data_IF_502701038693
#
_entry.id   IF_502701038693
#
_cell.length_a   1.000
_cell.length_b   1.000
_cell.length_c   1.000
_cell.angle_alpha   90.00
_cell.angle_beta   90.00
_cell.angle_gamma   90.00
#
_symmetry.space_group_name_H-M   'P 1'
#
loop_
_entity.id
_entity.type
_entity.pdbx_description
1 polymer ?
#
# COMPACT_ATOMS: atom_id res chain seq x y z
N UNK A 1 -5.11 9.85 -6.86
CA UNK A 1 -3.68 9.20 -7.11
C UNK A 1 -3.45 8.35 -5.86
N UNK A 2 -3.14 8.67 -5.26
CA UNK A 2 -2.64 7.65 -3.92
C UNK A 2 -3.47 6.48 -3.69
N UNK A 3 -4.69 6.62 -3.80
CA UNK A 3 -5.84 4.98 -3.74
C UNK A 3 -5.80 4.38 -4.67
N UNK A 4 -5.75 4.96 -6.31
CA UNK A 4 -5.61 4.12 -7.42
C UNK A 4 -4.37 3.33 -7.35
N UNK A 5 -3.47 4.03 -6.96
CA UNK A 5 -1.80 3.31 -7.05
C UNK A 5 -1.99 1.79 -6.00
N UNK A 6 -2.34 2.34 -5.08
CA UNK A 6 -2.38 1.43 -3.73
C UNK A 6 -3.97 0.22 -4.60
N UNK A 7 -4.58 0.20 -5.03
CA UNK A 7 -5.71 -0.64 -5.59
C UNK A 7 -5.24 -1.16 -6.89
N UNK A 8 -3.97 -0.51 -8.09
CA UNK A 8 -2.94 -1.48 -8.78
C UNK A 8 -2.64 -2.27 -8.21
N UNK A 9 -1.59 -1.61 -7.16
CA UNK A 9 -1.20 -2.41 -6.30
C UNK A 9 -1.44 -4.12 -5.58
N UNK A 10 -2.23 -3.58 -4.97
CA UNK A 10 -3.23 -4.53 -4.49
C UNK A 10 -3.72 -5.74 -5.32
N UNK A 11 -4.23 -5.47 -7.11
CA UNK A 11 -4.70 -6.16 -7.75
C UNK A 11 -3.86 -7.09 -8.24
N UNK A 12 -2.69 -6.48 -8.80
CA UNK A 12 -1.04 -7.16 -9.06
C UNK A 12 -0.89 -8.24 -8.41
N UNK A 13 -1.05 -8.31 -6.63
CA UNK A 13 -0.71 -8.53 -6.18
C UNK A 13 -2.14 -10.30 -5.79
N UNK A 14 -3.03 -9.93 -6.01
CA UNK A 14 -3.69 -10.91 -6.48
C UNK A 14 -3.91 -11.27 -7.76
N UNK A 15 -3.46 -10.61 -8.64
CA UNK A 15 -3.28 -11.86 -10.43
C UNK A 15 -1.80 -12.67 -9.66
N UNK A 16 -0.79 -11.92 -9.63
CA UNK A 16 0.24 -12.95 -9.31
C UNK A 16 0.24 -14.45 -8.22
N UNK A 17 -0.32 -14.17 -7.47
CA UNK A 17 -0.73 -15.19 -6.79
C UNK A 17 -2.19 -16.09 -7.53
N UNK A 18 -3.11 -15.41 -8.03
CA UNK A 18 -3.85 -16.51 -8.85
C UNK A 18 -3.32 -16.67 -9.95
N UNK A 19 -2.15 -16.51 -10.61
CA UNK A 19 -1.06 -17.05 -11.67
C UNK A 19 -0.26 -18.39 -11.16
N UNK A 20 0.04 -17.80 -10.11
CA UNK A 20 1.15 -19.12 -9.47
C UNK A 20 0.45 -20.13 -8.81
N UNK A 21 -0.59 -19.86 -8.02
CA UNK A 21 -1.59 -20.76 -7.06
C UNK A 21 -2.40 -20.93 -7.85
N UNK A 22 -2.44 -22.93 -7.95
CA UNK A 22 -3.72 -23.27 -8.27
C UNK A 22 -4.65 -23.90 -7.75
N UNK A 23 -4.11 -23.63 -6.36
CA UNK A 23 -5.59 -24.29 -5.22
C UNK A 23 -6.52 -23.44 -4.57
N UNK A 24 -6.02 -22.35 -4.75
CA UNK A 24 -7.14 -21.20 -4.03
C UNK A 24 -7.20 -20.04 -4.67
N UNK A 25 -7.82 -19.39 -4.53
CA UNK A 25 -8.22 -17.82 -5.26
C UNK A 25 -8.68 -17.12 -4.43
N UNK A 26 -8.39 -16.00 -4.33
CA UNK A 26 -8.72 -15.00 -3.48
C UNK A 26 -10.59 -14.10 -3.62
N UNK A 27 -11.42 -14.70 -2.59
CA UNK A 27 -12.54 -14.55 -2.87
C UNK A 27 -12.79 -13.39 -2.01
N UNK A 28 -12.41 -12.80 -1.03
CA UNK A 28 -13.10 -11.42 -0.30
C UNK A 28 -11.61 -11.02 0.18
N UNK A 29 -11.80 -9.66 1.20
CA UNK A 29 -11.31 -8.98 1.43
C UNK A 29 -10.25 -9.60 2.94
N UNK A 30 -10.71 -10.43 3.57
CA UNK A 30 -10.06 -11.32 4.36
C UNK A 30 -8.99 -12.29 3.67
N UNK A 31 -9.38 -12.94 2.82
CA UNK A 31 -8.41 -13.73 2.30
C UNK A 31 -6.97 -12.79 2.17
N UNK A 32 -7.37 -11.40 1.43
CA UNK A 32 -6.15 -10.94 0.92
C UNK A 32 -5.26 -9.93 1.35
N UNK A 33 -6.06 -9.59 2.97
CA UNK A 33 -5.53 -8.72 4.02
C UNK A 33 -4.76 -10.18 4.30
N UNK A 34 -4.67 -11.39 4.78
CA UNK A 34 -3.60 -12.50 4.93
C UNK A 34 -3.05 -12.77 4.05
N UNK A 35 -3.08 -12.62 2.60
CA UNK A 35 -1.97 -12.77 1.51
C UNK A 35 -1.07 -11.51 1.48
N UNK A 36 -1.69 -10.19 1.78
CA UNK A 36 -0.80 -8.67 1.97
C UNK A 36 -0.13 -8.70 3.08
N UNK A 37 -0.80 -9.48 4.44
CA UNK A 37 0.42 -9.75 5.19
C UNK A 37 1.83 -10.57 5.25
N UNK A 38 0.88 -11.63 4.84
CA UNK A 38 2.32 -12.81 4.51
C UNK A 38 2.18 -13.06 3.21
N UNK A 39 2.28 -12.74 2.15
CA UNK A 39 2.53 -13.24 0.80
C UNK A 39 2.69 -14.53 0.60
N UNK A 40 4.16 -15.00 1.02
CA UNK A 40 5.06 -16.29 1.48
C UNK A 40 4.39 -17.40 1.82
N UNK A 41 3.74 -16.76 2.98
CA UNK A 41 3.63 -17.81 3.61
C UNK A 41 1.91 -18.42 3.77
N UNK A 42 1.12 -17.72 3.35
CA UNK A 42 -0.33 -17.43 2.55
C UNK A 42 -0.09 -18.92 1.70
N UNK A 43 0.62 -18.74 0.88
CA UNK A 43 0.93 -19.51 -0.94
C UNK A 43 1.40 -20.59 -0.03
N UNK A 44 2.41 -20.35 1.19
CA UNK A 44 2.98 -22.00 1.23
C UNK A 44 1.16 -22.77 2.28
N UNK A 45 0.89 -22.17 2.89
CA UNK A 45 -0.17 -22.68 3.61
C UNK A 45 -1.48 -23.55 2.98
N UNK A 46 -1.56 -22.75 1.86
CA UNK A 46 -2.49 -23.10 0.73
C UNK A 46 -1.70 -24.16 0.05
N UNK A 47 -0.60 -24.28 -0.35
CA UNK A 47 -0.15 -25.72 -0.69
C UNK A 47 -0.25 -27.13 0.07
N UNK A 48 0.40 -26.69 1.77
CA UNK A 48 0.41 -27.77 2.68
C UNK A 48 -1.26 -28.27 3.02
N UNK A 49 -2.24 -27.39 2.64
CA UNK A 49 -3.34 -27.37 3.07
C UNK A 49 -4.42 -28.43 2.21
N UNK A 50 -3.70 -28.45 0.60
CA UNK A 50 -4.94 -29.02 -0.46
C UNK A 50 -3.73 -30.55 -0.68
N UNK A 51 -2.23 -30.49 -0.73
CA UNK A 51 -1.76 -31.28 -0.54
C UNK A 51 -1.42 -32.50 0.30
N UNK A 52 -2.62 -33.70 -0.01
CA UNK A 52 -2.55 -34.92 1.67
C UNK A 52 -1.13 -34.99 1.53
N UNK A 53 -0.69 -34.87 2.82
CA UNK A 53 0.61 -35.68 3.25
C UNK A 53 -0.16 -36.78 4.17
N UNK A 54 0.70 -38.10 4.51
CA UNK A 54 0.68 -38.93 5.29
C UNK A 54 0.36 -38.35 6.89
N UNK A 55 -0.42 -38.02 7.33
CA UNK A 55 -1.08 -37.70 8.64
C UNK A 55 0.30 -38.87 9.78
N UNK A 56 0.95 -38.65 10.37
CA UNK A 56 1.90 -38.89 11.93
C UNK A 56 3.03 -39.16 11.26
N UNK A 57 4.09 -38.63 10.10
CA UNK A 57 5.16 -38.81 10.01
C UNK A 57 6.01 -38.36 11.15
N UNK A 58 5.90 -37.51 11.88
CA UNK A 58 6.79 -36.29 12.33
C UNK A 58 7.81 -35.28 11.67
N UNK A 59 7.47 -35.50 9.91
CA UNK A 59 8.36 -34.72 8.94
C UNK A 59 8.28 -33.30 9.01
N UNK A 60 9.10 -32.89 8.92
CA UNK A 60 8.85 -31.36 8.51
C UNK A 60 8.41 -31.77 6.78
N UNK A 61 7.85 -31.01 6.23
CA UNK A 61 7.65 -30.81 5.16
C UNK A 61 8.35 -29.76 4.35
N UNK A 62 9.20 -29.90 3.34
CA UNK A 62 10.17 -29.08 2.85
C UNK A 62 8.91 -28.62 2.02
N UNK A 63 8.34 -27.49 1.71
CA UNK A 63 7.32 -27.04 0.45
C UNK A 63 8.07 -26.98 -0.98
N UNK A 64 9.42 -26.04 -0.76
CA UNK A 64 9.98 -26.14 -2.30
C UNK A 64 10.11 -27.38 -3.15
N UNK A 65 10.27 -29.00 -2.19
CA UNK A 65 9.83 -30.06 -2.73
C UNK A 65 8.94 -30.53 -3.04
N UNK A 66 8.11 -29.92 -2.30
CA UNK A 66 6.71 -30.67 -2.64
C UNK A 66 6.29 -29.90 -3.84
N UNK A 67 6.80 -28.81 -3.90
CA UNK A 67 6.36 -27.40 -5.41
C UNK A 67 6.95 -28.22 -6.76
N UNK A 68 8.35 -28.78 -6.51
CA UNK A 68 9.23 -29.87 -7.85
C UNK A 68 8.23 -30.76 -7.94
N UNK A 69 7.56 -31.45 -6.84
CA UNK A 69 6.82 -32.99 -7.09
C UNK A 69 5.48 -32.47 -7.92
N UNK A 70 5.17 -31.62 -7.73
CA UNK A 70 3.78 -31.06 -7.93
C UNK A 70 3.55 -30.47 -9.40
N UNK A 71 4.77 -29.97 -9.48
CA UNK A 71 4.99 -28.84 -10.61
C UNK A 71 4.24 -27.67 -10.59
N UNK A 72 4.70 -27.07 -9.06
CA UNK A 72 3.91 -25.89 -8.72
C UNK A 72 5.40 -24.52 -8.94
N UNK A 73 5.11 -23.66 -9.78
CA UNK A 73 6.29 -22.71 -10.02
C UNK A 73 6.14 -21.51 -9.14
N UNK A 74 6.57 -22.19 -7.88
CA UNK A 74 6.99 -21.55 -6.69
C UNK A 74 8.13 -20.15 -6.81
N UNK A 75 9.13 -20.72 -7.27
CA UNK A 75 10.40 -19.70 -7.94
C UNK A 75 9.52 -18.87 -8.64
N UNK A 76 8.47 -18.76 -9.78
CA UNK A 76 7.86 -17.92 -10.44
C UNK A 76 6.72 -16.74 -9.77
N UNK A 77 6.62 -17.40 -8.61
CA UNK A 77 5.91 -16.85 -7.55
C UNK A 77 6.90 -15.81 -6.52
N UNK A 78 8.10 -16.31 -6.08
CA UNK A 78 8.94 -15.14 -5.33
C UNK A 78 9.83 -14.52 -6.41
N UNK A 79 9.88 -14.56 -7.65
CA UNK A 79 10.14 -13.60 -8.56
C UNK A 79 9.56 -12.46 -8.76
N UNK A 80 7.97 -12.59 -8.86
CA UNK A 80 6.59 -11.83 -8.96
C UNK A 80 6.51 -10.84 -7.82
N UNK A 81 7.10 -11.64 -6.77
CA UNK A 81 6.87 -10.81 -5.12
C UNK A 81 8.59 -9.73 -5.11
N UNK A 82 9.44 -10.11 -6.01
CA UNK A 82 11.08 -9.54 -5.72
C UNK A 82 11.71 -10.11 -5.07
N UNK A 83 11.53 -11.55 -4.76
CA UNK A 83 12.30 -11.96 -4.03
C UNK A 83 12.65 -13.00 -3.97
N UNK A 84 14.40 -13.64 -3.83
CA UNK A 84 14.81 -14.21 -3.99
C UNK A 84 14.88 -15.05 -2.39
N UNK A 85 14.91 -16.77 -3.38
CA UNK A 85 14.82 -18.19 -2.72
C UNK A 85 15.80 -18.22 -1.24
N UNK A 86 16.84 -16.98 -1.15
CA UNK A 86 17.62 -17.07 -0.12
C UNK A 86 16.94 -15.87 0.95
N UNK A 87 16.01 -15.18 0.90
CA UNK A 87 15.32 -14.85 1.44
C UNK A 87 14.78 -15.45 2.60
N UNK A 88 14.13 -16.37 2.31
CA UNK A 88 13.18 -17.51 3.18
C UNK A 88 14.29 -18.18 4.53
N UNK A 89 14.48 -17.24 5.40
CA UNK A 89 14.84 -18.03 6.81
C UNK A 89 14.16 -19.49 7.24
N UNK A 90 15.20 -20.21 6.72
CA UNK A 90 14.44 -21.59 7.72
C UNK A 90 14.52 -21.60 8.90
N UNK A 91 13.60 -21.88 9.61
CA UNK A 91 13.92 -22.26 10.97
C UNK A 91 13.83 -21.05 12.12
N UNK A 92 13.36 -19.80 12.23
CA UNK A 92 13.33 -19.38 13.43
C UNK A 92 12.16 -19.29 14.43
N UNK A 93 12.08 -21.02 15.26
CA UNK A 93 11.02 -20.95 16.40
C UNK A 93 11.30 -19.85 17.48
N UNK A 94 10.28 -18.92 17.50
CA UNK A 94 10.19 -17.58 18.71
C UNK A 94 10.03 -16.06 17.90
N UNK A 95 10.52 -16.18 16.54
CA UNK A 95 10.63 -14.96 15.77
C UNK A 95 9.19 -14.96 15.34
N UNK A 96 8.27 -13.76 15.75
CA UNK A 96 6.86 -13.49 14.87
C UNK A 96 7.58 -13.18 13.57
N UNK A 97 7.30 -13.84 12.34
CA UNK A 97 7.24 -13.72 11.10
C UNK A 97 7.66 -12.40 10.65
N UNK A 98 8.37 -11.53 10.64
CA UNK A 98 8.00 -10.39 9.87
C UNK A 98 9.13 -10.16 8.85
N UNK A 99 8.90 -10.88 8.18
CA UNK A 99 9.62 -10.25 6.56
C UNK A 99 9.54 -8.68 6.33
N UNK A 100 10.61 -8.06 7.09
CA UNK A 100 10.90 -6.97 6.55
C UNK A 100 11.67 -7.37 5.72
N UNK A 101 10.88 -7.10 4.21
CA UNK A 101 11.42 -6.92 2.94
C UNK A 101 11.88 -5.49 2.83
N UNK A 102 13.68 -5.76 2.80
CA UNK A 102 14.26 -5.08 2.05
C UNK A 102 14.70 -5.03 0.64
N UNK A 103 14.61 -4.18 0.16
CA UNK A 103 15.32 -4.48 -1.54
C UNK A 103 13.84 -4.16 -2.65
N UNK A 104 14.29 -3.43 -3.05
CA UNK A 104 13.51 -3.16 -4.37
C UNK A 104 12.41 -3.38 -4.85
N UNK A 105 11.66 -1.71 -4.20
CA UNK A 105 10.40 -1.47 -4.93
C UNK A 105 9.14 -2.22 -5.90
N UNK A 106 8.18 -2.73 -5.33
CA UNK A 106 6.39 -2.61 -5.48
C UNK A 106 6.05 -3.21 -5.03
N UNK A 107 6.04 -3.90 -3.99
CA UNK A 107 5.11 -4.42 -2.94
C UNK A 107 4.74 -3.56 -2.40
N UNK A 108 2.90 -3.74 -1.83
CA UNK A 108 2.05 -3.05 -1.13
C UNK A 108 2.07 -3.68 -0.35
N UNK A 109 2.84 -2.53 1.01
CA UNK A 109 2.74 -2.95 2.47
C UNK A 109 1.52 -3.31 3.14
N UNK A 110 1.25 -4.06 3.69
CA UNK A 110 0.04 -3.83 4.44
C UNK A 110 -0.02 -3.04 5.11
N UNK A 111 0.52 -2.19 5.95
CA UNK A 111 -0.06 -1.02 6.84
C UNK A 111 -0.52 0.37 5.53
N UNK A 112 0.75 0.24 4.44
CA UNK A 112 0.12 0.86 3.12
C UNK A 112 -1.44 0.64 2.93
N UNK A 113 -1.77 -0.90 2.99
CA UNK A 113 -3.54 -1.49 2.52
C UNK A 113 -4.07 -0.05 3.76
N UNK A 114 -3.86 -1.49 4.49
CA UNK A 114 -5.07 -0.73 5.86
C UNK A 114 -5.38 0.69 5.77
N UNK A 115 -4.24 1.56 5.57
CA UNK A 115 -4.38 3.25 5.09
C UNK A 115 -5.44 3.31 4.15
N UNK A 116 -4.97 2.99 3.26
CA UNK A 116 -6.72 3.41 2.09
C UNK A 116 -8.12 1.80 2.04
N UNK A 117 -7.87 1.09 2.98
CA UNK A 117 -8.85 0.02 2.61
C UNK A 117 -10.27 0.67 2.84
N UNK A 118 -10.71 1.48 3.52
CA UNK A 118 -11.67 2.44 3.54
C UNK A 118 -11.86 3.02 2.12
N UNK A 119 -11.10 3.01 1.65
CA UNK A 119 -11.97 3.88 0.00
C UNK A 119 -12.11 2.74 -1.17
N UNK A 120 -11.95 1.87 -1.01
CA UNK A 120 -11.31 0.65 -1.80
C UNK A 120 -12.83 -0.75 -0.99
N UNK A 121 -13.16 -1.27 -2.74
CA UNK A 121 -14.29 -2.13 -2.68
C UNK A 121 -13.90 -3.39 -2.98
N UNK A 122 -14.36 -4.50 -2.09
CA UNK A 122 -13.34 -5.96 -2.96
C UNK A 122 -14.55 -6.76 -3.46
N UNK A 123 -14.78 -6.48 -5.13
CA UNK A 123 -15.77 -6.83 -5.79
C UNK A 123 -15.29 -7.88 -7.08
N UNK A 124 -16.16 -9.01 -7.17
CA UNK A 124 -15.18 -9.82 -8.30
C UNK A 124 -13.34 -10.20 -8.28
N UNK A 125 -13.46 -10.41 -6.85
CA UNK A 125 -11.25 -10.97 -7.07
C UNK A 125 -11.16 -9.84 -7.12
N UNK A 126 -11.23 -8.63 -7.04
CA UNK A 126 -10.51 -7.36 -7.66
C UNK A 126 -10.54 -6.12 -6.36
N UNK A 127 -10.16 -5.34 -6.23
CA UNK A 127 -10.18 -3.83 -5.13
C UNK A 127 -10.97 -3.30 -6.39
N UNK A 128 -11.86 -2.67 -6.44
CA UNK A 128 -12.53 -1.34 -7.15
C UNK A 128 -12.42 -0.03 -5.89
N UNK A 129 -12.38 1.18 -6.84
CA UNK A 129 -12.56 2.68 -5.63
C UNK A 129 -14.15 2.09 -5.07
N UNK A 130 -14.32 2.63 -3.52
CA UNK A 130 -15.58 2.90 -3.05
C UNK A 130 -15.75 4.47 -3.28
N UNK A 131 -16.68 4.63 -4.12
CA UNK A 131 -17.21 5.98 -4.44
C UNK A 131 -17.47 7.06 -2.59
N UNK A 132 -18.29 6.44 -2.18
CA UNK A 132 -18.90 7.00 -1.06
C UNK A 132 -18.19 7.32 0.19
N UNK A 133 -17.01 6.80 0.47
CA UNK A 133 -15.90 7.12 1.25
C UNK A 133 -15.14 8.15 0.53
N UNK A 134 -14.47 7.75 -0.56
CA UNK A 134 -14.55 8.81 -0.76
C UNK A 134 -14.39 10.39 -0.93
N UNK A 135 -15.89 10.47 -1.60
CA UNK A 135 -16.97 11.47 -1.58
C UNK A 135 -17.13 11.63 -0.21
N UNK A 136 -17.84 11.17 0.90
CA UNK A 136 -17.33 11.57 2.30
C UNK A 136 -15.95 12.58 3.24
N UNK A 137 -14.92 11.70 2.57
CA UNK A 137 -13.57 12.73 2.95
C UNK A 137 -13.05 14.08 1.77
N UNK A 138 -13.52 14.05 0.50
CA UNK A 138 -14.01 15.24 -0.16
C UNK A 138 -15.06 16.13 0.44
N UNK A 139 -15.98 15.68 0.89
CA UNK A 139 -17.60 16.78 1.51
C UNK A 139 -16.34 16.84 2.89
N UNK A 140 -16.43 16.50 3.65
CA UNK A 140 -15.89 16.92 4.93
C UNK A 140 -14.39 17.46 4.80
N UNK A 141 -13.80 17.79 3.38
CA UNK A 141 -12.91 18.56 3.16
C UNK A 141 -13.95 19.76 2.48
N UNK A 142 -14.91 19.78 1.82
CA UNK A 142 -15.58 20.57 1.26
C UNK A 142 -16.00 21.45 2.50
N UNK A 143 -16.78 21.13 3.77
CA UNK A 143 -17.29 21.34 5.01
C UNK A 143 -15.44 22.66 6.03
N UNK A 144 -14.94 22.77 5.39
CA UNK A 144 -14.31 23.85 6.02
C UNK A 144 -14.29 25.35 5.26
N UNK A 145 -15.00 24.83 4.55
CA UNK A 145 -15.19 26.44 3.58
C UNK A 145 -16.89 26.73 3.71
N UNK A 146 -16.66 27.59 4.22
CA UNK A 146 -18.74 27.46 4.24
C UNK A 146 -18.72 28.81 3.38
N UNK A 147 -18.13 29.59 2.46
CA UNK A 147 -18.01 30.76 1.22
C UNK A 147 -16.99 30.49 0.40
N UNK A 148 -17.20 31.16 -0.95
CA UNK A 148 -16.26 31.17 -2.09
C UNK A 148 -15.46 31.45 -1.79
N UNK A 149 -14.95 32.67 -0.72
CA UNK A 149 -13.67 32.86 -0.61
C UNK A 149 -12.71 32.17 -0.05
N UNK A 150 -13.22 31.00 0.69
CA UNK A 150 -12.66 30.36 1.74
C UNK A 150 -12.27 29.59 0.49
N UNK A 151 -13.30 28.85 -0.03
CA UNK A 151 -12.83 28.16 -1.58
C UNK A 151 -11.79 28.84 -2.44
N UNK A 152 -11.58 29.78 -2.74
CA UNK A 152 -10.59 30.16 -3.31
C UNK A 152 -8.95 30.24 -3.07
N UNK A 153 -9.37 30.84 -1.07
CA UNK A 153 -8.33 30.94 -0.62
C UNK A 153 -7.66 29.12 -0.26
N UNK A 154 -8.41 28.44 -0.43
CA UNK A 154 -7.58 27.12 -0.09
C UNK A 154 -7.15 26.48 -1.94
N UNK A 155 -7.77 26.77 -2.60
CA UNK A 155 -7.34 26.69 -4.18
C UNK A 155 -5.68 27.45 -4.36
N UNK A 156 -5.59 28.49 -3.87
CA UNK A 156 -4.93 29.42 -3.68
C UNK A 156 -3.32 28.36 -2.76
N UNK A 157 -3.58 27.73 -2.22
CA UNK A 157 -2.18 26.59 -1.46
C UNK A 157 -2.15 25.68 -1.99
N UNK A 158 -3.45 25.35 -3.25
CA UNK A 158 -3.04 23.89 -3.54
C UNK A 158 -2.31 24.45 -4.83
N UNK A 159 -2.43 25.47 -5.29
CA UNK A 159 -1.45 26.00 -6.46
C UNK A 159 -0.04 26.43 -6.06
N UNK A 160 -0.14 26.98 -5.04
CA UNK A 160 1.50 27.20 -4.29
C UNK A 160 2.01 26.07 -3.75
N UNK A 161 1.39 24.78 -3.17
CA UNK A 161 2.22 23.69 -3.59
C UNK A 161 2.54 23.49 -4.68
N UNK A 162 1.61 22.87 -5.59
CA UNK A 162 2.11 22.69 -7.13
C UNK A 162 3.39 23.13 -7.72
N UNK A 163 3.31 24.44 -7.49
CA UNK A 163 4.41 25.37 -7.56
C UNK A 163 5.44 25.33 -7.37
N UNK A 164 6.21 24.59 -6.07
CA UNK A 164 6.71 24.48 -5.22
C UNK A 164 6.99 22.65 -5.34
N UNK A 165 6.41 22.05 -5.63
CA UNK A 165 6.51 20.61 -6.07
C UNK A 165 7.31 20.68 -7.64
N UNK A 166 6.76 21.77 -8.07
CA UNK A 166 7.65 21.54 -9.95
C UNK A 166 8.84 22.41 -9.70
N UNK A 167 9.23 23.57 -9.07
CA UNK A 167 10.71 23.90 -9.27
C UNK A 167 11.13 23.28 -8.71
N UNK A 168 11.01 22.36 -6.97
CA UNK A 168 11.67 21.14 -6.60
C UNK A 168 12.23 20.07 -7.82
N UNK A 169 11.11 19.42 -8.22
CA UNK A 169 11.35 18.41 -9.26
C UNK A 169 12.34 19.02 -10.31
N UNK A 170 12.27 20.36 -10.62
CA UNK A 170 13.42 20.77 -11.51
C UNK A 170 14.80 21.08 -11.07
N UNK A 171 14.97 20.81 -10.10
CA UNK A 171 16.20 21.34 -8.80
C UNK A 171 16.67 23.07 -8.72
N UNK A 172 15.43 23.38 -9.05
CA UNK A 172 15.90 25.11 -8.62
C UNK A 172 16.11 25.26 -7.28
N UNK A 173 15.67 24.65 -6.46
CA UNK A 173 16.35 24.17 -5.03
C UNK A 173 16.22 23.13 -4.33
N UNK A 174 17.36 22.56 -3.15
CA UNK A 174 17.26 21.71 -2.84
C UNK A 174 16.65 21.50 -1.38
N UNK A 175 16.03 20.38 -0.70
CA UNK A 175 15.70 20.27 0.12
C UNK A 175 15.63 20.95 1.20
N UNK A 176 16.61 21.31 1.57
CA UNK A 176 16.98 22.39 3.10
C UNK A 176 16.29 23.87 2.76
N UNK A 177 16.11 24.21 1.30
CA UNK A 177 15.49 25.54 0.59
C UNK A 177 14.09 25.24 0.88
N UNK A 178 13.74 23.98 0.64
CA UNK A 178 12.05 23.54 0.42
C UNK A 178 11.83 23.44 2.10
N UNK A 179 12.22 23.33 2.96
CA UNK A 179 12.09 23.13 4.81
C UNK A 179 12.22 24.54 5.40
N UNK A 180 12.93 25.37 4.34
CA UNK A 180 12.83 27.02 5.13
C UNK A 180 11.95 27.65 4.72
N UNK A 181 11.62 27.24 3.37
CA UNK A 181 10.04 27.92 2.71
C UNK A 181 8.98 27.46 3.33
N UNK A 182 9.11 26.29 3.66
CA UNK A 182 7.79 25.69 4.08
C UNK A 182 7.61 26.21 5.47
N UNK A 183 8.37 25.92 6.20
CA UNK A 183 8.31 26.58 7.74
C UNK A 183 7.46 28.03 7.98
N UNK A 184 8.31 29.05 7.07
CA UNK A 184 7.16 30.46 6.80
C UNK A 184 5.60 29.90 6.44
N UNK A 185 5.43 28.76 5.97
CA UNK A 185 3.85 28.35 4.93
C UNK A 185 3.17 27.70 6.05
N UNK A 186 2.40 28.28 7.15
CA UNK A 186 1.29 27.12 7.63
C UNK A 186 0.64 26.22 7.31
N UNK A 187 0.27 26.75 5.51
CA UNK A 187 -0.82 25.54 5.07
C UNK A 187 0.44 24.41 4.08
N UNK A 188 1.12 24.76 4.10
CA UNK A 188 2.04 22.83 4.01
C UNK A 188 2.99 22.44 5.02
N UNK A 189 3.46 21.32 4.71
CA UNK A 189 4.28 20.50 5.24
C UNK A 189 4.83 20.01 4.43
N UNK A 190 6.40 19.76 4.83
CA UNK A 190 7.64 19.13 4.48
C UNK A 190 7.77 17.91 5.05
N UNK A 191 8.36 16.60 4.45
CA UNK A 191 8.26 15.54 5.27
C UNK A 191 8.83 14.33 4.38
N UNK A 192 9.63 14.16 4.25
CA UNK A 192 10.79 12.98 3.64
C UNK A 192 10.36 13.65 2.30
N UNK A 193 11.28 14.38 1.89
CA UNK A 193 11.34 15.06 0.15
C UNK A 193 9.83 15.12 0.05
N UNK A 194 8.59 15.61 0.64
CA UNK A 194 7.35 15.44 -0.11
C UNK A 194 6.71 16.56 0.37
N UNK A 195 6.01 17.49 -0.25
CA UNK A 195 4.99 18.32 0.19
C UNK A 195 3.83 17.88 0.57
N UNK A 196 3.12 18.42 1.34
CA UNK A 196 1.50 18.42 2.00
C UNK A 196 0.92 19.59 2.24
N UNK A 197 -0.22 19.24 1.89
CA UNK A 197 -1.07 20.25 2.76
C UNK A 197 -1.40 20.30 4.05
N UNK A 198 -0.91 21.00 4.73
CA UNK A 198 -1.34 20.67 6.65
C UNK A 198 -2.67 21.29 6.40
N UNK A 199 -3.92 20.49 6.59
CA UNK A 199 -5.35 20.85 6.86
C UNK A 199 -5.12 21.47 8.46
N UNK A 200 -4.60 21.61 9.09
CA UNK A 200 -4.49 21.72 10.37
C UNK A 200 -4.13 23.28 10.53
N UNK A 201 -3.17 23.23 9.79
CA UNK A 201 -2.44 25.12 9.39
C UNK A 201 -3.52 25.59 8.57
N UNK A 202 -3.91 25.42 7.84
CA UNK A 202 -5.17 25.63 6.58
C UNK A 202 -6.46 25.95 7.59
N UNK A 203 -6.81 24.96 8.40
CA UNK A 203 -8.33 25.45 9.28
C UNK A 203 -8.28 26.85 9.67
N UNK A 204 -6.99 26.89 10.95
CA UNK A 204 -7.09 27.51 11.80
C UNK A 204 -7.07 29.17 11.10
N UNK A 205 -6.39 29.45 9.37
CA UNK A 205 -6.68 30.71 8.86
C UNK A 205 -8.06 30.94 7.90
N UNK A 206 -8.71 29.43 7.55
CA UNK A 206 -9.69 29.65 6.70
C UNK A 206 -10.63 30.63 7.42
N UNK A 207 -11.07 29.99 8.74
CA UNK A 207 -12.03 30.50 9.47
C UNK A 207 -11.96 31.71 9.92
N UNK A 208 -10.64 32.70 9.57
CA UNK A 208 -10.39 34.44 9.83
C UNK A 208 -10.97 35.11 8.15
N UNK A 209 -11.78 34.41 7.35
CA UNK A 209 -11.90 34.79 5.83
C UNK A 209 -12.85 34.43 5.63
N UNK A 210 -13.35 35.99 6.11
CA UNK A 210 -14.91 36.60 5.60
C UNK A 210 -15.33 36.46 4.42
#
# INVERSE_FOLDING_TARGET
MAVENVKNQANELISNFHKYQKFKLIQNQADFETLCYRPLGYYDDTIRANIKLPENSGLQVNISKLCDLYSIDRAGYLKALGLEDNDIAEDCQGCKPKPRLKGQGSFLSFDTFQNFAEYMEFNNRQFILNPDPIKKKLEAFDFYTTNERQVEYFRQWENLKGCLEYLFKHQTFGPSAMEQIVKQLPGLKWVNNTLYINNEGIRSQIFKIE
#
